data_IF_822790903981
#
_entry.id   IF_822790903981
#
_cell.length_a   1.000
_cell.length_b   1.000
_cell.length_c   1.000
_cell.angle_alpha   90.00
_cell.angle_beta   90.00
_cell.angle_gamma   90.00
#
_symmetry.space_group_name_H-M   'P 1'
#
loop_
_entity.id
_entity.type
_entity.pdbx_description
1 polymer ?
#
# COMPACT_ATOMS: atom_id res chain seq x y z
N UNK A 1 -58.92 57.99 6.33
CA UNK A 1 -58.65 58.49 5.04
C UNK A 1 -57.77 57.41 4.26
N UNK A 2 -58.20 57.01 3.47
CA UNK A 2 -57.35 55.67 2.65
C UNK A 2 -55.90 56.45 1.63
N UNK A 3 -55.06 55.93 1.75
CA UNK A 3 -53.93 55.93 0.45
C UNK A 3 -53.61 54.44 0.28
N UNK A 4 -53.89 54.38 -1.26
CA UNK A 4 -53.31 53.47 -1.59
C UNK A 4 -51.82 52.71 -1.93
N UNK A 5 -51.54 51.31 -1.50
CA UNK A 5 -51.15 50.60 -2.77
C UNK A 5 -49.47 50.81 -3.11
N UNK A 6 -48.42 50.14 -2.78
CA UNK A 6 -47.74 49.64 -3.83
C UNK A 6 -47.36 48.01 -3.34
N UNK A 7 -47.22 47.24 -4.24
CA UNK A 7 -46.40 45.92 -4.18
C UNK A 7 -44.52 46.25 -3.94
N UNK A 8 -44.62 44.91 -2.86
CA UNK A 8 -43.24 44.92 -3.02
C UNK A 8 -43.19 43.29 -2.44
N UNK A 9 -43.51 42.31 -3.58
CA UNK A 9 -42.58 40.67 -3.27
C UNK A 9 -41.51 41.06 -3.25
N UNK A 10 -40.73 40.86 -1.96
CA UNK A 10 -39.79 40.64 -1.37
C UNK A 10 -39.13 39.51 -1.25
N UNK A 11 -38.96 38.75 -2.65
CA UNK A 11 -37.70 37.26 -2.62
C UNK A 11 -37.54 37.03 -2.00
N UNK A 12 -37.21 35.51 -1.22
CA UNK A 12 -36.29 34.63 -0.52
C UNK A 12 -35.36 34.89 -0.93
N UNK A 13 -34.21 35.08 0.43
CA UNK A 13 -32.71 34.92 -0.24
C UNK A 13 -32.36 33.89 1.03
N UNK A 14 -32.48 33.25 1.46
CA UNK A 14 -31.86 32.31 1.89
C UNK A 14 -30.64 31.85 1.01
N UNK A 15 -29.33 32.70 1.36
CA UNK A 15 -28.14 32.19 1.66
C UNK A 15 -27.38 31.06 2.20
N UNK A 16 -27.57 29.79 1.36
CA UNK A 16 -27.19 28.46 1.97
C UNK A 16 -25.63 28.84 1.10
N UNK A 17 -24.79 28.95 1.91
CA UNK A 17 -23.25 29.32 1.98
C UNK A 17 -23.41 28.08 1.84
N UNK A 18 -22.83 27.21 0.29
CA UNK A 18 -22.22 26.20 0.46
C UNK A 18 -20.73 26.68 0.79
N UNK A 19 -20.60 25.62 1.96
CA UNK A 19 -18.64 25.38 2.50
C UNK A 19 -18.27 24.26 1.59
N UNK A 20 -18.19 25.27 0.51
CA UNK A 20 -17.10 24.00 -0.65
C UNK A 20 -16.22 23.83 0.61
N UNK A 21 -16.36 22.34 0.82
CA UNK A 21 -14.89 21.82 1.65
C UNK A 21 -13.76 20.84 0.61
N UNK A 22 -12.92 22.40 0.34
CA UNK A 22 -11.66 22.34 -0.59
C UNK A 22 -11.27 21.05 0.68
N UNK A 23 -11.51 19.79 0.56
CA UNK A 23 -10.52 18.55 1.10
C UNK A 23 -8.93 18.56 0.29
N UNK A 24 -8.27 18.90 1.20
CA UNK A 24 -6.67 18.59 0.77
C UNK A 24 -6.93 17.24 -0.40
N UNK A 25 -6.76 17.50 -2.02
CA UNK A 25 -6.64 16.39 -2.94
C UNK A 25 -5.11 16.24 -2.58
N UNK A 26 -5.21 14.91 -2.64
CA UNK A 26 -4.21 13.98 -2.33
C UNK A 26 -3.02 14.43 -3.59
N UNK A 27 -1.85 14.98 -3.16
CA UNK A 27 -0.91 15.20 -4.05
C UNK A 27 -0.02 13.89 -4.46
N UNK A 28 0.21 14.14 -5.75
CA UNK A 28 1.60 12.64 -5.76
C UNK A 28 2.20 12.10 -5.06
N UNK A 29 3.18 13.38 -4.40
CA UNK A 29 3.91 13.29 -3.43
C UNK A 29 3.50 12.48 -2.48
N UNK A 30 2.00 13.32 -1.70
CA UNK A 30 1.39 12.55 -0.76
C UNK A 30 0.92 10.84 -0.53
N UNK A 31 0.67 10.18 -1.98
CA UNK A 31 0.49 9.20 -2.26
C UNK A 31 1.77 8.27 -2.45
N UNK A 32 3.12 8.99 -2.83
CA UNK A 32 4.21 8.17 -2.81
C UNK A 32 5.10 8.37 -1.67
N UNK A 33 4.63 8.69 -0.70
CA UNK A 33 4.84 9.06 0.62
C UNK A 33 4.30 7.61 1.85
N UNK A 34 2.46 7.16 1.40
CA UNK A 34 2.04 6.39 2.32
C UNK A 34 2.87 5.00 1.70
N UNK A 35 3.07 4.61 0.30
CA UNK A 35 3.54 3.48 -0.40
C UNK A 35 5.04 3.24 0.41
N UNK A 36 5.78 4.40 0.49
CA UNK A 36 7.25 4.35 1.06
C UNK A 36 7.04 3.62 2.70
N UNK A 37 5.86 4.67 3.08
CA UNK A 37 6.18 3.81 4.73
C UNK A 37 5.64 2.43 5.29
N UNK A 38 4.64 2.13 4.18
CA UNK A 38 4.35 0.88 4.51
C UNK A 38 6.00 -0.24 4.21
N UNK A 39 6.30 -0.18 2.94
CA UNK A 39 7.78 -0.63 2.42
C UNK A 39 8.85 -0.55 3.70
N UNK A 40 8.98 0.58 3.91
CA UNK A 40 9.86 1.23 5.22
C UNK A 40 10.39 0.02 6.57
N UNK A 41 8.51 -0.08 6.80
CA UNK A 41 8.47 -0.45 7.91
C UNK A 41 8.73 -2.41 7.37
N UNK A 42 8.22 -2.51 6.47
CA UNK A 42 8.75 -4.14 6.00
C UNK A 42 10.14 -4.33 6.09
N UNK A 43 10.56 -3.45 5.20
CA UNK A 43 12.52 -3.79 5.61
C UNK A 43 12.96 -3.62 6.58
N UNK A 44 12.70 -2.93 7.64
CA UNK A 44 12.95 -3.16 8.78
C UNK A 44 12.41 -4.28 9.72
N UNK A 45 11.59 -4.83 9.64
CA UNK A 45 10.90 -6.23 10.07
C UNK A 45 12.08 -7.28 9.50
N UNK A 46 12.08 -7.41 8.30
CA UNK A 46 12.86 -7.93 7.59
C UNK A 46 14.38 -7.94 8.31
N UNK A 47 14.93 -6.88 8.58
CA UNK A 47 16.27 -6.37 8.45
C UNK A 47 16.07 -7.10 10.21
N UNK A 48 15.38 -6.92 10.87
CA UNK A 48 15.73 -7.16 12.25
C UNK A 48 15.54 -9.01 12.69
N UNK A 49 14.98 -9.63 11.31
CA UNK A 49 14.77 -10.84 11.72
C UNK A 49 15.69 -11.62 10.51
N UNK A 50 16.10 -11.10 9.73
CA UNK A 50 17.27 -11.72 8.49
C UNK A 50 18.28 -13.05 9.07
N UNK A 51 18.36 -13.06 9.87
CA UNK A 51 19.70 -13.86 10.81
C UNK A 51 18.81 -14.85 11.35
N UNK A 52 17.54 -15.13 11.77
CA UNK A 52 16.79 -15.90 12.85
C UNK A 52 16.74 -17.16 12.34
N UNK A 53 17.10 -18.08 12.92
CA UNK A 53 16.86 -19.83 12.92
C UNK A 53 15.58 -20.26 13.56
N UNK A 54 15.31 -19.40 13.97
CA UNK A 54 13.89 -19.69 15.03
C UNK A 54 12.80 -20.02 14.25
N UNK A 55 11.79 -20.84 14.17
CA UNK A 55 11.04 -21.26 12.98
C UNK A 55 9.62 -20.22 13.67
N UNK A 56 8.98 -20.10 15.03
CA UNK A 56 7.67 -19.17 15.08
C UNK A 56 8.51 -18.05 14.70
N UNK A 57 9.45 -17.42 14.57
CA UNK A 57 9.44 -16.03 14.57
C UNK A 57 9.85 -16.04 12.95
N UNK A 58 10.50 -17.14 12.24
CA UNK A 58 10.27 -17.36 10.50
C UNK A 58 8.96 -17.07 10.49
N UNK A 59 7.73 -17.96 10.69
CA UNK A 59 6.30 -18.10 10.48
C UNK A 59 5.79 -16.41 11.12
N UNK A 60 6.02 -15.50 11.93
CA UNK A 60 5.52 -14.33 12.25
C UNK A 60 6.31 -13.57 11.29
N UNK A 61 7.29 -13.72 10.83
CA UNK A 61 7.79 -12.52 9.15
C UNK A 61 6.52 -12.98 8.43
N UNK A 62 6.84 -14.19 8.06
CA UNK A 62 5.38 -14.57 6.93
C UNK A 62 4.22 -14.19 7.31
N UNK A 63 3.40 -14.14 8.27
CA UNK A 63 2.14 -12.88 8.97
C UNK A 63 2.41 -11.60 8.85
N UNK A 64 3.47 -10.83 9.12
CA UNK A 64 3.72 -9.47 8.94
C UNK A 64 3.74 -8.94 7.15
N UNK A 65 4.44 -9.97 6.72
CA UNK A 65 4.54 -10.29 4.96
C UNK A 65 3.05 -10.30 4.62
N UNK A 66 2.25 -11.04 5.06
CA UNK A 66 0.52 -10.36 4.66
C UNK A 66 0.23 -9.85 4.88
N UNK A 67 0.32 -9.45 6.13
CA UNK A 67 -0.67 -7.85 6.92
C UNK A 67 -0.15 -6.91 6.22
N UNK A 68 1.17 -6.63 5.47
CA UNK A 68 1.77 -5.91 5.13
C UNK A 68 1.45 -5.60 3.11
N UNK A 69 0.76 -6.88 2.95
CA UNK A 69 -0.06 -7.20 1.65
C UNK A 69 -0.88 -6.35 1.73
N UNK A 70 -1.89 -6.59 2.90
CA UNK A 70 -3.24 -6.00 3.28
C UNK A 70 -3.34 -4.65 3.45
N UNK A 71 -2.43 -4.79 3.98
CA UNK A 71 -1.77 -3.04 4.65
C UNK A 71 -1.99 -1.95 3.04
N UNK A 72 -1.28 -2.38 2.07
CA UNK A 72 -0.76 -1.95 0.88
C UNK A 72 -1.93 -1.76 0.36
N UNK A 73 -2.90 -2.73 -0.03
CA UNK A 73 -4.20 -2.66 -0.71
C UNK A 73 -5.37 -1.76 -0.02
N UNK A 74 -5.09 -1.65 0.90
CA UNK A 74 -5.96 -1.07 1.96
C UNK A 74 -6.24 0.49 1.60
N UNK A 75 -5.05 1.22 1.08
CA UNK A 75 -4.36 2.82 1.21
C UNK A 75 -5.03 2.95 -0.50
N UNK A 76 -5.61 4.22 0.00
CA UNK A 76 -6.41 4.74 -1.70
C UNK A 76 -5.30 5.67 -2.28
N UNK A 77 -5.10 5.30 -3.50
CA UNK A 77 -3.98 5.35 -4.22
C UNK A 77 -4.41 6.29 -5.65
N UNK A 78 -5.31 7.46 -5.69
CA UNK A 78 -6.17 7.68 -6.97
C UNK A 78 -5.04 7.97 -8.03
N UNK A 79 -3.63 8.08 -8.21
CA UNK A 79 -2.84 8.09 -9.13
C UNK A 79 -2.63 6.52 -9.47
N UNK A 80 -3.07 6.38 -11.09
CA UNK A 80 -3.31 5.10 -11.66
C UNK A 80 -1.83 4.70 -11.52
N UNK A 81 -0.64 5.15 -12.19
CA UNK A 81 0.49 4.57 -11.83
C UNK A 81 1.12 4.61 -10.53
N UNK A 82 0.99 4.99 -9.38
CA UNK A 82 1.38 4.27 -8.18
C UNK A 82 0.51 3.66 -7.47
N UNK A 83 -1.19 3.35 -8.21
CA UNK A 83 -1.64 2.30 -7.86
C UNK A 83 -0.83 1.20 -8.32
N UNK A 84 -0.76 1.10 -9.62
CA UNK A 84 0.01 0.04 -10.07
C UNK A 84 1.54 -0.43 -9.29
N UNK A 85 2.11 0.52 -8.86
CA UNK A 85 2.92 0.21 -7.80
C UNK A 85 2.79 -0.33 -6.22
N UNK A 86 1.58 0.14 -5.82
CA UNK A 86 0.86 -0.22 -4.91
C UNK A 86 0.37 -1.45 -4.96
N UNK A 87 -0.32 -1.89 -5.98
CA UNK A 87 -0.31 -3.46 -6.54
C UNK A 87 0.97 -4.67 -6.62
N UNK A 88 1.79 -3.90 -7.53
CA UNK A 88 2.89 -4.77 -7.31
C UNK A 88 3.86 -4.93 -6.21
N UNK A 89 3.67 -4.14 -4.80
CA UNK A 89 4.60 -4.41 -3.31
C UNK A 89 3.72 -5.37 -3.07
N UNK A 90 1.89 -5.50 -3.00
CA UNK A 90 0.93 -5.85 -2.23
C UNK A 90 1.49 -7.48 -2.76
N UNK A 91 1.57 -8.15 -4.02
CA UNK A 91 2.54 -9.24 -4.55
C UNK A 91 3.40 -9.40 -3.90
N UNK A 92 4.31 -8.51 -4.17
CA UNK A 92 5.42 -9.07 -3.67
C UNK A 92 5.82 -9.51 -2.12
N UNK A 93 5.22 -8.88 -1.29
CA UNK A 93 4.56 -9.05 0.28
C UNK A 93 4.04 -10.45 0.07
N UNK A 94 2.49 -10.55 -0.50
CA UNK A 94 1.93 -11.91 -0.47
C UNK A 94 2.80 -13.16 -1.10
N UNK A 95 3.55 -12.55 -1.99
CA UNK A 95 4.73 -13.80 -2.45
C UNK A 95 5.50 -14.14 -1.26
N UNK A 96 6.32 -13.56 -0.78
CA UNK A 96 7.06 -13.50 0.30
C UNK A 96 6.31 -14.39 1.17
N UNK A 97 5.58 -14.04 1.81
CA UNK A 97 4.44 -14.55 2.84
C UNK A 97 4.58 -16.18 2.91
N UNK A 98 3.81 -16.48 1.65
CA UNK A 98 3.28 -17.63 1.11
C UNK A 98 4.88 -18.34 0.70
N UNK A 99 5.87 -17.58 -0.27
CA UNK A 99 7.19 -18.84 -0.55
C UNK A 99 7.84 -19.03 0.95
N UNK A 100 8.12 -17.98 2.46
CA UNK A 100 8.11 -18.47 3.49
C UNK A 100 7.45 -19.47 3.96
N UNK A 101 6.12 -19.61 4.21
CA UNK A 101 5.49 -20.62 4.80
C UNK A 101 5.75 -22.41 3.92
N UNK A 102 6.21 -21.90 2.46
CA UNK A 102 6.15 -23.37 1.46
C UNK A 102 7.59 -23.90 1.80
N UNK A 103 8.63 -22.77 2.27
CA UNK A 103 10.29 -23.06 2.39
C UNK A 103 10.28 -24.15 4.11
N UNK A 104 9.46 -23.31 5.05
CA UNK A 104 9.22 -24.41 6.29
C UNK A 104 8.48 -25.52 6.36
N UNK A 105 7.19 -25.59 5.05
CA UNK A 105 6.86 -27.02 5.32
C UNK A 105 7.61 -27.92 4.48
N UNK A 106 8.56 -27.74 3.79
CA UNK A 106 9.85 -28.01 2.51
C UNK A 106 10.58 -28.50 3.70
N UNK A 107 10.99 -27.83 4.35
CA UNK A 107 11.94 -28.15 5.44
C UNK A 107 11.68 -29.25 6.18
N UNK A 108 10.12 -29.07 7.14
CA UNK A 108 9.61 -30.24 8.20
C UNK A 108 9.31 -31.98 7.18
N UNK A 109 9.31 -31.34 5.75
CA UNK A 109 8.65 -32.53 4.89
C UNK A 109 10.10 -33.31 4.62
N UNK A 110 11.32 -31.96 4.97
CA UNK A 110 12.61 -33.01 4.08
C UNK A 110 12.91 -32.73 2.73
N UNK A 111 11.45 -32.21 2.07
CA UNK A 111 11.53 -31.90 0.69
C UNK A 111 12.66 -31.02 0.18
N UNK A 112 13.51 -31.61 -0.11
CA UNK A 112 15.14 -30.74 -0.68
C UNK A 112 14.62 -29.76 -2.02
N UNK A 113 13.67 -30.65 -3.26
CA UNK A 113 13.39 -30.09 -4.52
C UNK A 113 12.13 -28.93 -4.14
N UNK A 114 11.15 -28.94 -3.42
CA UNK A 114 10.25 -27.77 -2.67
C UNK A 114 11.40 -26.43 -2.40
N UNK A 115 11.91 -26.96 -1.44
CA UNK A 115 12.59 -25.96 -0.35
C UNK A 115 13.58 -25.06 -1.69
N UNK A 116 14.47 -26.00 -2.65
CA UNK A 116 14.90 -25.22 -3.71
C UNK A 116 13.91 -24.36 -4.66
N UNK A 117 13.59 -24.82 -4.91
CA UNK A 117 12.27 -24.21 -5.88
C UNK A 117 11.36 -22.66 -4.91
N UNK A 118 11.23 -23.04 -3.86
CA UNK A 118 10.96 -21.97 -2.93
C UNK A 118 11.64 -20.89 -2.99
N UNK A 119 12.96 -21.81 -2.78
CA UNK A 119 14.29 -20.53 -2.88
C UNK A 119 14.82 -19.49 -4.24
N UNK A 120 14.28 -20.01 -5.36
CA UNK A 120 14.03 -19.64 -6.41
C UNK A 120 13.34 -18.91 -7.02
N UNK A 121 11.72 -18.92 -6.23
CA UNK A 121 10.74 -18.20 -6.33
C UNK A 121 11.14 -16.68 -5.47
N UNK A 122 12.06 -16.43 -4.40
CA UNK A 122 11.79 -15.59 -3.41
C UNK A 122 13.13 -14.71 -4.32
N UNK A 123 14.13 -15.50 -4.90
CA UNK A 123 15.05 -14.06 -5.86
C UNK A 123 14.08 -13.70 -6.81
N UNK A 124 13.34 -14.44 -7.66
CA UNK A 124 12.16 -13.73 -8.55
C UNK A 124 11.98 -12.59 -8.06
N UNK A 125 11.02 -12.98 -6.53
CA UNK A 125 9.96 -12.23 -5.83
C UNK A 125 11.25 -10.73 -6.04
N UNK A 126 12.25 -11.06 -5.26
CA UNK A 126 13.78 -10.11 -4.68
C UNK A 126 14.06 -9.34 -6.26
N UNK A 127 14.15 -9.66 -6.95
CA UNK A 127 13.60 -8.79 -9.01
C UNK A 127 12.82 -8.09 -8.55
N UNK A 128 11.84 -8.69 -8.41
CA UNK A 128 10.29 -7.57 -8.97
C UNK A 128 10.55 -6.74 -8.03
N UNK A 129 10.57 -6.78 -6.18
CA UNK A 129 10.64 -5.90 -5.65
C UNK A 129 11.95 -4.87 -5.97
N UNK A 130 12.97 -4.78 -6.42
CA UNK A 130 14.20 -4.12 -7.05
C UNK A 130 13.95 -3.30 -7.81
N UNK A 131 12.99 -4.07 -9.02
CA UNK A 131 12.29 -3.19 -10.26
C UNK A 131 11.50 -1.81 -9.56
N UNK A 132 10.22 -2.33 -8.68
CA UNK A 132 9.00 -1.59 -8.23
C UNK A 132 9.59 -0.27 -7.32
N UNK A 133 10.86 -0.64 -6.23
CA UNK A 133 11.33 0.14 -5.94
C UNK A 133 11.93 1.47 -6.63
N UNK A 134 13.03 1.14 -7.64
CA UNK A 134 13.74 1.85 -8.26
C UNK A 134 12.37 2.20 -9.12
N UNK A 135 11.74 2.00 -10.00
CA UNK A 135 10.44 2.38 -10.90
C UNK A 135 9.50 3.28 -10.34
N UNK A 136 9.41 3.20 -9.23
CA UNK A 136 8.17 4.17 -8.11
C UNK A 136 8.94 5.38 -7.56
N UNK A 137 10.25 4.48 -7.03
CA UNK A 137 11.32 5.78 -6.88
C UNK A 137 11.80 7.07 -8.16
N UNK A 138 11.87 6.77 -8.94
CA UNK A 138 11.93 7.49 -10.27
C UNK A 138 10.45 8.18 -10.66
N UNK A 139 9.77 7.55 -10.47
CA UNK A 139 8.49 8.38 -10.45
C UNK A 139 7.93 9.62 -9.65
N UNK A 140 8.33 8.75 -7.96
CA UNK A 140 7.65 10.16 -7.36
C UNK A 140 9.18 11.50 -7.08
N UNK A 141 10.08 10.60 -7.79
CA UNK A 141 10.85 12.19 -8.06
C UNK A 141 10.69 12.98 -9.19
N UNK A 142 10.23 12.63 -10.23
CA UNK A 142 9.50 13.45 -11.52
C UNK A 142 8.19 14.53 -11.01
N UNK A 143 8.59 15.90 -11.54
CA UNK A 143 7.29 16.16 -11.59
C UNK A 143 6.04 15.94 -11.90
#
# INVERSE_FOLDING_TARGET
MLVSAKKLLLVCFSAFLGLSTFGCAQTKVSQCQQIIAITKKIAQESQNNRQTTDVKKILQVADFFEETADSMEKISIPDEKLAQYQQGFAEVYRGNAQATRDFIAALQNKDITSAKLTQKKVQEIGKKEQQLVTDMNTYCQGN
#
